data_IF_584268537788
#
_entry.id   IF_584268537788
#
_cell.length_a   1.000
_cell.length_b   1.000
_cell.length_c   1.000
_cell.angle_alpha   90.00
_cell.angle_beta   90.00
_cell.angle_gamma   90.00
#
_symmetry.space_group_name_H-M   'P 1'
#
loop_
_entity.id
_entity.type
_entity.pdbx_description
1 polymer ?
#
# COMPACT_ATOMS: atom_id res chain seq x y z
N UNK A 1 12.40 4.30 -18.35
CA UNK A 1 12.12 3.44 -18.71
C UNK A 1 11.03 3.70 -19.83
N UNK A 2 11.19 2.83 -20.51
CA UNK A 2 9.85 3.25 -21.66
C UNK A 2 8.22 3.04 -21.57
N UNK A 3 7.57 3.67 -21.74
CA UNK A 3 6.22 3.00 -21.26
C UNK A 3 5.57 1.27 -21.48
N UNK A 4 6.50 1.27 -22.89
CA UNK A 4 6.30 -0.09 -23.15
C UNK A 4 6.53 -1.00 -22.35
N UNK A 5 7.80 -1.17 -21.62
CA UNK A 5 8.60 -1.56 -20.57
C UNK A 5 7.77 -1.71 -19.48
N UNK A 6 6.90 -0.60 -19.08
CA UNK A 6 6.45 -0.46 -17.76
C UNK A 6 4.79 -1.56 -18.17
N UNK A 7 4.64 -1.40 -19.37
CA UNK A 7 3.29 -1.86 -19.24
C UNK A 7 3.89 -3.86 -19.23
N UNK A 8 4.81 -4.32 -19.81
CA UNK A 8 5.09 -5.35 -19.98
C UNK A 8 5.29 -5.82 -18.41
N UNK A 9 6.12 -5.23 -17.44
CA UNK A 9 5.65 -5.38 -16.41
C UNK A 9 5.26 -5.95 -15.20
N UNK A 10 3.89 -4.76 -15.85
CA UNK A 10 2.61 -4.92 -15.01
C UNK A 10 2.27 -5.77 -15.34
N UNK A 11 2.32 -6.25 -16.61
CA UNK A 11 1.36 -7.72 -17.01
C UNK A 11 2.08 -8.93 -16.61
N UNK A 12 3.39 -9.24 -16.57
CA UNK A 12 4.17 -9.62 -15.88
C UNK A 12 4.07 -10.52 -14.51
N UNK A 13 3.66 -9.36 -13.85
CA UNK A 13 3.58 -9.39 -12.02
C UNK A 13 1.86 -9.78 -12.28
N UNK A 14 0.85 -8.85 -13.03
CA UNK A 14 -0.09 -9.63 -12.47
C UNK A 14 -0.40 -11.13 -12.88
N UNK A 15 0.08 -11.65 -13.61
CA UNK A 15 0.48 -13.48 -14.35
C UNK A 15 0.94 -14.03 -13.28
N UNK A 16 2.27 -13.23 -12.47
CA UNK A 16 2.05 -13.97 -11.41
C UNK A 16 1.99 -14.07 -9.94
N UNK A 17 1.55 -12.85 -9.64
CA UNK A 17 0.46 -12.62 -8.47
C UNK A 17 -0.81 -12.81 -8.57
N UNK A 18 -1.50 -12.99 -9.55
CA UNK A 18 -2.93 -13.11 -9.46
C UNK A 18 -3.22 -11.73 -9.54
N UNK A 19 -4.85 -12.27 -9.87
CA UNK A 19 -5.35 -11.20 -9.53
C UNK A 19 -5.75 -10.00 -8.68
N UNK A 20 -5.82 -8.58 -9.00
CA UNK A 20 -6.02 -7.91 -7.88
C UNK A 20 -6.86 -8.13 -6.65
N UNK A 21 -7.88 -8.87 -6.94
CA UNK A 21 -9.12 -9.13 -5.81
C UNK A 21 -8.87 -10.49 -5.47
N UNK A 22 -7.77 -11.21 -6.18
CA UNK A 22 -7.30 -12.71 -5.53
C UNK A 22 -6.44 -12.14 -4.36
N UNK A 23 -5.08 -11.28 -4.47
CA UNK A 23 -4.54 -10.66 -3.66
C UNK A 23 -5.37 -10.01 -2.58
N UNK A 24 -6.41 -9.33 -2.71
CA UNK A 24 -6.92 -8.25 -1.40
C UNK A 24 -7.57 -9.60 -1.31
N UNK A 25 -8.40 -10.47 -1.27
CA UNK A 25 -8.45 -11.66 -0.73
C UNK A 25 -7.50 -12.17 0.29
N UNK A 26 -6.69 -12.73 -0.12
CA UNK A 26 -5.35 -13.19 0.85
C UNK A 26 -5.20 -12.20 1.79
N UNK A 27 -5.26 -10.91 1.56
CA UNK A 27 -4.98 -10.19 2.43
C UNK A 27 -5.92 -9.82 3.70
N UNK A 28 -7.25 -10.31 3.28
CA UNK A 28 -8.22 -10.18 4.40
C UNK A 28 -7.97 -11.06 5.74
N UNK A 29 -7.42 -11.76 5.76
CA UNK A 29 -6.75 -12.51 6.81
C UNK A 29 -5.78 -11.55 8.07
N UNK A 30 -5.31 -10.81 7.88
CA UNK A 30 -4.61 -9.18 8.70
C UNK A 30 -5.71 -8.36 8.89
N UNK A 31 -7.07 -8.70 8.14
CA UNK A 31 -7.85 -7.27 8.96
C UNK A 31 -8.40 -7.03 10.20
N UNK A 32 -8.54 -8.39 11.34
CA UNK A 32 -8.82 -8.78 12.12
C UNK A 32 -7.65 -7.69 13.14
N UNK A 33 -6.92 -8.26 13.00
CA UNK A 33 -5.41 -7.37 13.43
C UNK A 33 -5.57 -6.25 13.24
N UNK A 34 -5.54 -5.57 12.35
CA UNK A 34 -5.76 -3.99 11.91
C UNK A 34 -6.66 -3.26 13.11
N UNK A 35 -7.95 -4.08 12.85
CA UNK A 35 -9.21 -3.46 13.50
C UNK A 35 -8.88 -3.61 14.87
N UNK A 36 -8.39 -4.25 15.47
CA UNK A 36 -7.96 -4.43 16.87
C UNK A 36 -7.12 -2.59 17.17
N UNK A 37 -6.38 -2.59 16.45
CA UNK A 37 -5.01 -1.66 16.17
C UNK A 37 -6.28 -0.52 16.43
N UNK A 38 -7.23 -0.17 15.76
CA UNK A 38 -8.20 0.88 15.10
C UNK A 38 -9.21 0.95 16.61
N UNK A 39 -9.53 0.04 17.08
CA UNK A 39 -10.34 -0.02 18.18
C UNK A 39 -9.72 0.65 19.37
N UNK A 40 -8.57 0.23 19.77
CA UNK A 40 -7.49 0.84 20.60
C UNK A 40 -7.33 2.40 20.57
N UNK A 41 -6.77 2.32 19.39
CA UNK A 41 -6.67 4.25 18.94
C UNK A 41 -7.26 4.55 17.45
N UNK A 42 -8.89 4.50 17.49
CA UNK A 42 -9.46 5.56 16.32
C UNK A 42 -8.45 6.11 15.27
N UNK A 43 -7.65 6.69 15.99
CA UNK A 43 -7.25 7.77 14.94
C UNK A 43 -5.61 7.07 14.20
N UNK A 44 -5.49 5.94 14.75
CA UNK A 44 -4.59 5.06 13.80
C UNK A 44 -4.32 4.98 12.65
N UNK A 45 -3.55 5.65 11.63
CA UNK A 45 -2.79 5.36 10.92
C UNK A 45 -1.81 4.26 10.06
N UNK A 46 -1.55 3.97 9.29
CA UNK A 46 -1.17 3.19 8.46
C UNK A 46 -0.39 3.71 7.38
N UNK A 47 1.14 3.03 7.30
CA UNK A 47 2.15 3.30 5.80
C UNK A 47 2.70 2.20 5.67
N UNK A 48 2.29 1.60 4.21
CA UNK A 48 2.56 0.50 3.38
C UNK A 48 3.88 0.68 2.70
N UNK A 49 5.23 0.02 2.91
CA UNK A 49 6.33 0.18 2.53
C UNK A 49 6.74 -0.77 1.26
N UNK A 50 6.65 -0.44 -0.32
CA UNK A 50 6.73 -0.75 -0.84
C UNK A 50 5.24 -1.56 -1.57
N UNK A 51 4.47 -0.53 -1.39
CA UNK A 51 2.55 -0.45 -1.64
C UNK A 51 2.68 -1.33 -2.69
N UNK A 52 3.72 -1.30 -4.03
CA UNK A 52 2.89 -1.74 -5.19
C UNK A 52 1.92 -1.10 -5.65
N UNK A 53 1.03 -2.00 -6.80
CA UNK A 53 -0.09 -1.39 -7.14
C UNK A 53 -1.13 -1.40 -5.44
N UNK A 54 -1.12 -1.24 -4.74
CA UNK A 54 -2.02 -0.82 -3.65
C UNK A 54 -2.93 -1.79 -2.80
N UNK A 55 -3.07 -2.84 -3.33
CA UNK A 55 -4.04 -3.77 -2.88
C UNK A 55 -4.44 -3.34 -1.32
N UNK A 56 -3.15 -3.70 -0.54
CA UNK A 56 -3.11 -3.30 1.09
C UNK A 56 -4.17 -2.28 1.42
N UNK A 57 -3.55 -0.94 0.71
CA UNK A 57 -4.23 0.02 0.84
C UNK A 57 -5.45 0.39 0.23
N UNK A 58 -5.69 -0.39 -0.84
CA UNK A 58 -7.78 0.22 -0.77
C UNK A 58 -8.05 -0.90 0.20
N UNK A 59 -6.94 -2.10 0.66
CA UNK A 59 -8.50 -2.71 1.18
C UNK A 59 -8.77 -1.74 2.80
N UNK A 60 -7.72 -1.25 3.15
CA UNK A 60 -7.12 -0.55 4.65
C UNK A 60 -8.52 0.88 4.03
N UNK A 61 -8.35 0.93 3.25
CA UNK A 61 -9.18 2.55 2.70
C UNK A 61 -11.06 1.79 2.89
N UNK A 62 -11.19 0.74 2.55
CA UNK A 62 -12.59 0.03 2.23
C UNK A 62 -12.56 -0.03 3.72
N UNK A 63 -12.09 -0.24 5.06
CA UNK A 63 -12.10 -0.12 6.32
C UNK A 63 -11.66 0.46 7.21
N UNK A 64 -11.91 2.21 6.07
CA UNK A 64 -11.86 3.35 7.06
C UNK A 64 -10.84 3.40 7.83
N UNK A 65 -9.48 3.08 7.39
CA UNK A 65 -8.10 3.41 7.80
C UNK A 65 -7.92 4.73 6.95
N UNK A 66 -6.42 6.07 7.46
CA UNK A 66 -6.17 6.76 7.10
C UNK A 66 -4.81 5.75 6.39
N UNK A 67 -4.44 5.75 5.39
CA UNK A 67 -3.36 5.28 4.97
C UNK A 67 -3.02 5.29 3.94
N UNK A 68 -1.54 5.67 3.52
CA UNK A 68 -0.61 6.16 2.48
C UNK A 68 0.51 4.54 2.27
N UNK A 69 1.10 4.88 1.27
CA UNK A 69 1.83 3.95 0.32
C UNK A 69 3.41 4.70 0.04
N UNK A 70 4.25 4.07 0.17
CA UNK A 70 5.34 4.04 -0.93
C UNK A 70 6.06 3.71 -1.81
N UNK A 71 6.81 3.51 -2.97
CA UNK A 71 7.16 2.58 -3.19
C UNK A 71 8.16 3.01 -4.50
N UNK A 72 9.58 2.92 -4.87
CA UNK A 72 10.49 3.11 -5.91
C UNK A 72 9.72 2.99 -7.09
N UNK A 73 8.92 2.16 -7.52
CA UNK A 73 8.38 2.06 -8.82
C UNK A 73 7.27 2.81 -9.00
N UNK A 74 7.62 4.22 -9.47
CA UNK A 74 6.28 5.31 -10.33
C UNK A 74 5.23 4.73 -11.12
N UNK A 75 5.63 3.84 -12.02
CA UNK A 75 5.19 3.23 -12.77
C UNK A 75 3.33 2.44 -11.89
N UNK A 76 3.86 1.79 -11.10
CA UNK A 76 3.17 1.25 -10.21
C UNK A 76 2.10 2.56 -9.18
N UNK A 77 2.62 3.12 -9.10
CA UNK A 77 1.98 4.22 -8.27
C UNK A 77 0.86 4.90 -9.11
N UNK A 78 1.46 5.18 -10.20
CA UNK A 78 0.57 5.94 -11.00
C UNK A 78 -0.85 5.33 -11.38
N UNK A 79 -0.77 3.64 -10.90
CA UNK A 79 -2.22 3.37 -10.96
C UNK A 79 -3.16 3.53 -9.89
N UNK A 80 -2.24 3.67 -8.64
CA UNK A 80 -2.73 3.94 -7.18
C UNK A 80 -3.41 4.66 -7.28
N UNK A 81 -2.68 6.03 -8.13
CA UNK A 81 -2.81 7.27 -7.81
C UNK A 81 -4.94 7.31 -8.28
N UNK A 82 -4.87 6.81 -9.76
CA UNK A 82 -5.87 6.46 -10.51
C UNK A 82 -6.63 5.80 -9.60
N UNK A 83 -6.45 5.08 -8.61
CA UNK A 83 -7.89 4.99 -7.74
C UNK A 83 -7.93 5.47 -6.68
N UNK A 84 -7.39 6.54 -6.09
CA UNK A 84 -7.66 7.38 -5.21
C UNK A 84 -6.27 7.25 -4.08
N UNK A 85 -5.48 6.03 -4.57
CA UNK A 85 -5.16 5.53 -3.19
C UNK A 85 -4.09 7.03 -3.13
N UNK A 86 -3.43 7.47 -1.74
CA UNK A 86 -2.58 8.17 -0.89
C UNK A 86 -1.01 7.65 -1.23
N UNK A 87 -0.32 7.88 -2.27
CA UNK A 87 1.40 7.01 -2.32
C UNK A 87 2.01 7.87 -2.66
N UNK A 88 2.93 7.46 -2.50
CA UNK A 88 4.44 8.89 -3.17
C UNK A 88 5.66 7.73 -3.03
N UNK A 89 6.14 8.42 -4.45
CA UNK A 89 7.69 7.78 -5.04
C UNK A 89 8.51 8.37 -4.18
N UNK A 90 9.19 6.64 -3.75
CA UNK A 90 10.71 7.25 -2.53
C UNK A 90 10.91 5.72 -1.74
N UNK A 91 12.10 6.10 -0.89
CA UNK A 91 12.82 5.53 -0.56
C UNK A 91 12.23 4.73 0.88
N UNK A 92 11.83 3.80 1.51
CA UNK A 92 11.37 3.07 2.60
C UNK A 92 12.06 4.10 3.61
N UNK A 93 13.34 3.54 3.57
CA UNK A 93 13.70 4.02 5.39
C UNK A 93 14.10 5.48 5.11
N UNK A 94 14.10 5.86 3.98
CA UNK A 94 14.52 7.42 4.26
C UNK A 94 12.93 8.05 4.26
N UNK A 95 11.65 7.55 3.91
CA UNK A 95 10.49 8.20 4.30
C UNK A 95 10.38 8.34 5.60
N UNK A 96 10.97 7.19 6.61
CA UNK A 96 10.50 6.94 7.92
C UNK A 96 11.20 8.18 9.08
N UNK A 97 12.49 8.65 8.18
CA UNK A 97 13.15 9.14 9.08
C UNK A 97 12.25 10.72 9.41
N UNK A 98 11.75 11.35 8.68
CA UNK A 98 11.07 12.80 9.24
C UNK A 98 10.13 12.66 9.69
N UNK A 99 9.48 11.19 10.28
CA UNK A 99 7.87 11.04 10.91
C UNK A 99 8.02 11.39 12.23
N UNK A 100 7.36 12.29 12.93
CA UNK A 100 6.93 12.66 14.19
C UNK A 100 7.01 10.97 14.88
N UNK A 101 7.44 10.67 15.89
CA UNK A 101 7.31 10.08 16.89
C UNK A 101 5.86 9.76 17.42
N UNK A 102 5.46 8.81 16.88
CA UNK A 102 4.06 8.13 17.42
C UNK A 102 2.96 8.50 16.02
N UNK A 103 3.50 8.99 15.20
CA UNK A 103 2.75 9.57 13.91
C UNK A 103 1.84 7.97 13.62
N UNK A 104 2.77 6.95 13.37
CA UNK A 104 1.84 6.28 12.76
C UNK A 104 1.79 4.77 13.59
N UNK A 105 0.61 4.29 13.53
CA UNK A 105 0.09 2.85 14.45
C UNK A 105 0.46 1.64 13.57
N UNK A 106 0.59 1.58 12.17
CA UNK A 106 0.67 0.34 11.57
C UNK A 106 1.74 0.78 10.41
N UNK A 107 2.53 -0.18 10.60
CA UNK A 107 3.74 -0.27 9.25
C UNK A 107 3.70 -1.77 8.59
N UNK A 108 4.05 -1.72 7.23
CA UNK A 108 3.70 -2.92 6.76
C UNK A 108 4.51 -2.70 5.83
N UNK A 109 5.00 -4.27 5.06
CA UNK A 109 6.01 -4.64 4.20
C UNK A 109 5.60 -5.78 3.93
N UNK A 110 4.54 -5.77 2.49
CA UNK A 110 4.73 -7.18 2.00
C UNK A 110 5.61 -7.17 1.08
#
# INVERSE_FOLDING_TARGET
MSSDQNHFYKAFEDQHRGSRETIKSRLTVYLPFVKQIKSINPNATALDLGCGRGEWLELLQENQFTASGIDLDDGMLSACRSRGLNVQTGDAIASLKPLPANSLSIVTGF
#
